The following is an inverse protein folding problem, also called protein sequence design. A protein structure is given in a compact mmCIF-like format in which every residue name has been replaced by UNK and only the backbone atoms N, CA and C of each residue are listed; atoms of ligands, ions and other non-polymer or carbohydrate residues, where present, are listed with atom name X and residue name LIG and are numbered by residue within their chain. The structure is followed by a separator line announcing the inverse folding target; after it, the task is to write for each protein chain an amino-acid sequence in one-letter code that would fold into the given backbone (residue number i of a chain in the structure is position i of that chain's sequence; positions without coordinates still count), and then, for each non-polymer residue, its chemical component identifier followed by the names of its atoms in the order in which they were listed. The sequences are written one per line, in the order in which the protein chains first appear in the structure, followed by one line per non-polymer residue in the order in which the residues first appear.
data_IF_477501189540
#
_entry.id   IF_477501189540
#
_cell.length_a   1.000
_cell.length_b   1.000
_cell.length_c   1.000
_cell.angle_alpha   90.00
_cell.angle_beta   90.00
_cell.angle_gamma   90.00
#
_symmetry.space_group_name_H-M   'P 1'
#
loop_
_entity.id
_entity.type
_entity.pdbx_description
1 polymer ?
#
# COMPACT_ATOMS: atom_id res chain seq x y z
N UNK A 1 12.41 -13.04 -18.71
CA UNK A 1 11.21 -11.79 -18.54
C UNK A 1 10.27 -12.57 -18.27
N UNK A 2 9.30 -12.10 -16.75
CA UNK A 2 8.34 -12.46 -16.59
C UNK A 2 7.89 -11.27 -16.53
N UNK A 3 6.64 -10.75 -17.29
CA UNK A 3 5.88 -9.56 -17.53
C UNK A 3 4.79 -10.21 -16.44
N UNK A 4 4.76 -9.85 -15.11
CA UNK A 4 3.85 -9.87 -14.19
C UNK A 4 3.13 -8.56 -14.72
N UNK A 5 2.25 -8.73 -15.29
CA UNK A 5 1.00 -7.42 -15.21
C UNK A 5 0.46 -7.73 -13.96
N UNK A 6 1.60 -7.13 -12.76
CA UNK A 6 1.25 -7.14 -11.48
C UNK A 6 -0.05 -6.40 -11.19
N UNK A 7 -1.26 -7.13 -10.80
CA UNK A 7 -2.53 -6.57 -10.34
C UNK A 7 -2.27 -5.69 -9.08
N UNK A 8 -2.14 -4.54 -9.09
CA UNK A 8 -1.79 -3.47 -8.04
C UNK A 8 -2.81 -2.47 -6.91
N UNK A 9 -3.39 -2.58 -6.14
CA UNK A 9 -4.26 -2.34 -5.50
C UNK A 9 -3.80 -1.03 -5.03
N UNK A 10 -4.59 -0.08 -4.97
CA UNK A 10 -4.14 1.40 -4.37
C UNK A 10 -4.77 1.33 -2.68
N UNK A 11 -4.45 1.69 -1.34
CA UNK A 11 -4.86 1.78 -0.50
C UNK A 11 -4.36 3.84 -0.76
N UNK A 12 -6.00 4.41 -0.81
CA UNK A 12 -5.83 5.57 -0.61
C UNK A 12 -5.97 6.17 0.98
N UNK A 13 -5.22 7.33 1.28
CA UNK A 13 -5.39 8.34 2.95
C UNK A 13 -6.57 9.31 2.72
N UNK A 14 -7.41 8.20 1.88
CA UNK A 14 -9.18 9.14 2.17
C UNK A 14 -9.78 7.94 2.26
N UNK A 15 -10.76 8.21 3.51
CA UNK A 15 -12.17 7.58 3.51
C UNK A 15 -13.39 7.38 2.55
N UNK A 16 -13.98 6.90 2.52
CA UNK A 16 -15.54 6.35 1.70
C UNK A 16 -15.83 7.95 1.76
N UNK A 17 -15.99 8.33 3.49
CA UNK A 17 -16.59 9.73 3.52
C UNK A 17 -15.71 11.11 2.87
N UNK A 18 -14.73 10.70 2.09
CA UNK A 18 -14.00 12.00 1.58
C UNK A 18 -12.84 12.35 2.56
N UNK A 19 -12.84 12.28 3.83
CA UNK A 19 -12.07 12.76 5.09
C UNK A 19 -10.46 12.23 4.58
N UNK A 20 -9.50 12.83 4.92
CA UNK A 20 -8.41 12.69 4.80
C UNK A 20 -7.96 12.30 5.78
N UNK A 21 -7.21 10.53 5.86
CA UNK A 21 -6.96 9.68 6.80
C UNK A 21 -5.36 9.98 7.54
N UNK A 22 -5.66 9.79 9.06
CA UNK A 22 -4.78 10.50 9.63
C UNK A 22 -4.10 9.05 11.28
N UNK A 23 -2.71 9.36 11.01
CA UNK A 23 -2.17 10.67 11.05
C UNK A 23 -1.08 10.39 9.69
N UNK A 24 -0.27 11.68 8.97
CA UNK A 24 -0.24 11.86 8.04
C UNK A 24 1.11 10.75 7.56
N UNK A 25 1.91 10.03 8.22
CA UNK A 25 2.44 9.24 8.43
C UNK A 25 2.23 7.61 8.47
N UNK A 26 1.00 7.51 8.27
CA UNK A 26 -0.10 5.97 8.43
C UNK A 26 0.59 4.95 7.43
N UNK A 27 1.15 5.83 5.72
CA UNK A 27 1.37 4.72 5.02
C UNK A 27 2.83 4.51 5.11
N UNK A 28 3.40 5.39 5.56
CA UNK A 28 5.14 4.89 6.25
C UNK A 28 5.03 3.88 7.76
N UNK A 29 4.33 4.20 8.00
CA UNK A 29 3.78 3.00 9.43
C UNK A 29 3.51 1.83 8.85
N UNK A 30 2.46 1.59 7.83
CA UNK A 30 1.95 0.59 7.23
C UNK A 30 2.71 -0.35 6.38
N UNK A 31 3.97 0.13 5.48
CA UNK A 31 4.76 0.02 4.81
C UNK A 31 6.10 -0.43 5.63
N UNK A 32 6.12 0.26 6.64
CA UNK A 32 7.22 -0.58 7.81
C UNK A 32 6.93 -1.54 8.43
N UNK A 33 5.45 -1.78 9.05
CA UNK A 33 5.15 -3.11 9.30
C UNK A 33 5.57 -4.18 8.14
N UNK A 34 5.14 -3.95 6.75
CA UNK A 34 5.14 -5.06 5.74
C UNK A 34 6.80 -5.21 5.57
N UNK A 35 7.43 -4.38 5.86
CA UNK A 35 9.30 -4.56 5.45
C UNK A 35 10.04 -5.59 5.01
N UNK A 36 9.38 -6.71 6.63
CA UNK A 36 10.13 -7.66 6.61
C UNK A 36 9.67 -8.70 5.66
N UNK A 37 8.16 -8.80 4.33
CA UNK A 37 7.84 -9.42 3.19
C UNK A 37 8.16 -9.11 2.12
N UNK A 38 9.64 -10.04 1.95
CA UNK A 38 10.33 -9.85 0.48
C UNK A 38 11.07 -10.64 0.26
N UNK A 39 11.12 -11.28 -1.02
CA UNK A 39 11.87 -12.14 -2.01
C UNK A 39 13.28 -11.72 -1.75
N UNK A 40 13.81 -12.77 -0.92
CA UNK A 40 15.22 -12.50 -1.46
C UNK A 40 15.99 -12.21 0.30
N UNK A 41 17.49 -12.46 -0.20
CA UNK A 41 18.29 -12.53 1.67
C UNK A 41 18.47 -10.85 1.93
N UNK A 42 18.32 -10.60 2.97
CA UNK A 42 18.86 -9.44 3.48
C UNK A 42 19.69 -9.05 3.83
N UNK A 43 20.26 -8.29 2.69
CA UNK A 43 22.12 -7.81 2.93
C UNK A 43 21.98 -6.78 3.79
N UNK A 44 23.57 -6.82 4.42
CA UNK A 44 23.86 -6.41 5.82
C UNK A 44 23.75 -5.10 5.42
N UNK A 45 23.08 -3.51 6.08
CA UNK A 45 23.04 -2.66 5.71
C UNK A 45 22.26 -1.99 5.21
N UNK A 46 21.15 -2.78 4.78
CA UNK A 46 19.78 -2.30 4.20
C UNK A 46 18.50 -2.62 5.23
N UNK A 47 18.71 -2.16 6.54
CA UNK A 47 17.17 -2.49 7.29
C UNK A 47 16.36 -1.38 6.95
N UNK A 48 16.47 -0.55 6.23
CA UNK A 48 15.58 0.38 6.43
C UNK A 48 14.53 0.80 4.84
N UNK A 49 14.32 -0.43 4.03
CA UNK A 49 13.93 -0.87 2.77
C UNK A 49 12.37 -1.59 2.88
N UNK A 50 11.65 -0.50 2.15
CA UNK A 50 10.51 -1.10 2.34
C UNK A 50 10.34 -2.05 1.21
N UNK A 51 8.99 -3.18 1.52
CA UNK A 51 8.50 -4.59 0.80
C UNK A 51 8.48 -4.01 -0.79
N UNK A 52 9.15 -4.64 -2.02
CA UNK A 52 8.64 -4.30 -2.94
C UNK A 52 6.98 -4.16 -3.77
N UNK A 53 6.43 -5.27 -2.42
CA UNK A 53 5.04 -5.06 -2.66
C UNK A 53 3.90 -4.69 -2.20
N UNK A 54 4.90 -3.93 -0.72
CA UNK A 54 4.02 -2.94 -0.13
C UNK A 54 4.91 -1.76 -0.15
N UNK A 55 4.06 -0.20 -0.79
CA UNK A 55 4.85 0.67 -0.74
C UNK A 55 4.58 2.12 -0.67
N UNK A 56 4.64 2.83 0.36
CA UNK A 56 4.18 3.69 0.46
C UNK A 56 4.57 5.06 -0.25
N UNK A 57 3.25 5.97 -0.84
CA UNK A 57 3.41 7.23 -1.72
C UNK A 57 2.85 8.09 -1.84
N UNK A 58 2.42 8.88 -2.64
CA UNK A 58 1.09 9.95 -2.84
C UNK A 58 0.52 9.95 -4.60
N UNK A 59 -0.44 9.94 -3.96
CA UNK A 59 -1.07 10.45 -5.06
C UNK A 59 -2.47 11.53 -5.72
N UNK A 60 -2.22 11.99 -6.30
CA UNK A 60 -2.70 13.88 -6.46
C UNK A 60 -2.53 14.16 -4.87
N UNK A 61 -1.46 14.30 -4.47
CA UNK A 61 -1.52 15.18 -3.26
C UNK A 61 -2.02 14.31 -1.87
N UNK A 62 -2.31 13.21 -2.53
CA UNK A 62 -2.84 12.12 -1.00
C UNK A 62 -1.98 10.73 -0.96
N UNK A 63 -1.74 10.81 0.37
CA UNK A 63 -1.20 9.93 0.86
C UNK A 63 -1.76 8.22 0.75
N UNK A 64 -1.29 7.44 0.00
CA UNK A 64 -1.28 6.04 -0.31
C UNK A 64 -0.38 5.05 -0.16
N UNK A 65 -0.77 3.67 -0.44
CA UNK A 65 -0.11 2.84 -0.36
C UNK A 65 0.07 1.95 -1.08
N UNK A 66 0.99 1.27 -2.12
CA UNK A 66 0.50 0.53 -3.36
C UNK A 66 0.95 -0.64 -2.76
N UNK A 67 -0.19 -1.67 -3.03
CA UNK A 67 -0.29 -3.17 -2.50
C UNK A 67 0.33 -4.70 -3.99
N UNK A 68 1.31 -5.03 -3.99
CA UNK A 68 1.33 -6.17 -5.16
C UNK A 68 0.32 -7.07 -4.80
N UNK A 69 -0.39 -7.92 -5.88
CA UNK A 69 -0.74 -8.86 -5.67
C UNK A 69 0.30 -9.96 -5.81
N UNK A 70 1.49 -9.95 -6.11
CA UNK A 70 2.52 -10.75 -5.90
C UNK A 70 2.38 -10.86 -4.01
N UNK A 71 2.07 -9.80 -3.35
CA UNK A 71 2.47 -10.17 -2.13
C UNK A 71 1.05 -11.52 -1.46
N UNK A 72 0.40 -12.01 -1.89
CA UNK A 72 -0.79 -12.49 -1.80
C UNK A 72 -0.19 -14.50 -1.81
N UNK A 73 0.09 -14.15 -3.04
CA UNK A 73 1.35 -15.57 -3.50
C UNK A 73 2.31 -16.07 -2.88
N UNK A 74 3.18 -15.13 -1.96
CA UNK A 74 3.70 -15.20 -1.14
C UNK A 74 2.65 -15.54 0.37
N UNK A 75 2.44 -14.32 1.17
CA UNK A 75 1.75 -14.73 2.12
C UNK A 75 0.31 -14.35 1.83
N UNK A 76 -0.94 -15.06 2.18
CA UNK A 76 -1.66 -14.82 2.11
C UNK A 76 -2.16 -13.88 3.45
N UNK A 77 -1.75 -14.05 4.67
CA UNK A 77 -2.28 -13.09 5.74
C UNK A 77 -1.18 -12.02 5.79
N UNK A 78 -0.60 -11.49 5.70
CA UNK A 78 0.32 -10.58 5.25
C UNK A 78 -0.75 -9.48 4.16
N UNK A 79 -1.17 -9.88 2.86
CA UNK A 79 -1.94 -9.71 2.09
C UNK A 79 -3.15 -9.35 2.80
N UNK A 80 -4.16 -9.91 3.28
CA UNK A 80 -5.16 -9.57 4.27
C UNK A 80 -5.51 -8.60 5.20
N UNK A 81 -3.54 -8.74 5.86
CA UNK A 81 -3.25 -7.47 6.89
C UNK A 81 -3.99 -6.24 5.81
N UNK A 82 -3.20 -5.91 4.98
CA UNK A 82 -3.57 -4.72 4.08
C UNK A 82 -4.73 -4.25 3.67
N UNK A 83 -5.17 -5.46 3.25
CA UNK A 83 -7.30 -5.06 2.70
C UNK A 83 -7.70 -4.89 3.87
N UNK A 84 -7.84 -5.50 5.21
CA UNK A 84 -8.17 -5.27 6.01
C UNK A 84 -8.00 -4.06 6.72
N UNK A 85 -6.96 -3.60 6.91
CA UNK A 85 -6.32 -1.94 7.50
C UNK A 85 -7.28 -1.32 6.90
N UNK A 86 -7.28 -1.33 5.24
CA UNK A 86 -8.29 -0.46 4.63
C UNK A 86 -9.45 -0.78 4.93
N UNK A 87 -10.57 -1.58 4.96
CA UNK A 87 -12.01 -1.83 5.04
C UNK A 87 -11.95 -1.11 6.33
N UNK A 88 -11.15 -1.36 7.62
CA UNK A 88 -11.73 -1.47 8.80
C UNK A 88 -11.31 0.38 9.12
N UNK A 89 -10.71 0.79 8.95
CA UNK A 89 -10.08 2.64 8.35
C UNK A 89 -11.31 3.31 7.32
N UNK A 90 -12.14 2.38 6.62
CA UNK A 90 -13.13 3.01 5.81
C UNK A 90 -12.42 3.54 4.58
N UNK A 91 -11.42 2.90 4.19
CA UNK A 91 -10.57 3.80 3.15
C UNK A 91 -10.75 3.20 2.05
N UNK A 92 -10.85 4.06 0.82
CA UNK A 92 -11.14 4.03 -0.74
C UNK A 92 -9.75 3.15 -1.17
N UNK A 93 -10.06 2.26 -1.75
CA UNK A 93 -9.10 0.79 -2.53
C UNK A 93 -9.60 0.73 -3.88
N UNK A 94 -8.14 0.89 -4.96
CA UNK A 94 -8.39 1.18 -6.07
C UNK A 94 -7.72 -0.03 -7.09
N UNK A 95 -7.88 -0.95 -7.69
CA UNK A 95 -7.85 -1.19 -8.84
C UNK A 95 -7.06 -0.73 -9.87
N UNK A 96 -5.73 -0.57 -9.23
CA UNK A 96 -4.74 0.29 -10.61
C UNK A 96 -4.55 1.51 -9.94
N UNK A 97 -4.05 2.23 -11.16
CA UNK A 97 -3.68 3.55 -10.62
C UNK A 97 -4.73 4.55 -10.16
N UNK A 98 -5.53 5.03 -9.30
CA UNK A 98 -6.68 5.77 -9.02
C UNK A 98 -6.87 6.80 -9.89
N UNK A 99 -8.42 7.24 -10.29
CA UNK A 99 -8.42 8.12 -10.95
C UNK A 99 -8.23 9.50 -10.46
N UNK A 100 -7.76 10.54 -10.71
CA UNK A 100 -7.78 12.22 -10.97
C UNK A 100 -8.91 12.18 -9.61
N UNK A 101 -8.62 12.10 -8.40
CA UNK A 101 -9.49 12.87 -7.59
C UNK A 101 -9.33 14.02 -7.05
N UNK A 102 -10.00 14.76 -7.38
CA UNK A 102 -10.16 16.36 -7.40
C UNK A 102 -10.69 16.21 -5.67
N UNK A 103 -10.13 16.46 -4.84
CA UNK A 103 -10.61 16.56 -3.59
C UNK A 103 -11.66 17.56 -3.57
N UNK A 104 -13.03 17.25 -3.26
CA UNK A 104 -13.92 18.39 -3.19
C UNK A 104 -13.85 19.59 -1.92
N UNK A 105 -13.85 20.77 -2.94
CA UNK A 105 -13.13 22.16 -1.86
C UNK A 105 -14.20 22.08 -0.95
#
# INVERSE_FOLDING_TARGET
MVSHTSKKVYILGVTHAGRAFRPSDWAERLAGVMSQFRPGMVLPGRHFTYSPWCVPTSVNGVRCVIVDEALHNHDVMAWDFCMNFAKDNELQTFQGVPPATTPAR
#
